data_IF_937268107505
#
_entry.id   IF_937268107505
#
_cell.length_a   1.000
_cell.length_b   1.000
_cell.length_c   1.000
_cell.angle_alpha   90.00
_cell.angle_beta   90.00
_cell.angle_gamma   90.00
#
_symmetry.space_group_name_H-M   'P 1'
#
loop_
_entity.id
_entity.type
_entity.pdbx_description
1 polymer ?
#
# COMPACT_ATOMS: atom_id res chain seq x y z
N UNK A 1 14.31 -81.77 -5.22
CA UNK A 1 13.01 -81.79 -5.33
C UNK A 1 12.21 -80.44 -5.08
N UNK A 2 11.29 -80.16 -5.81
CA UNK A 2 10.22 -79.18 -5.68
C UNK A 2 11.05 -77.75 -5.91
N UNK A 3 11.01 -76.36 -7.01
CA UNK A 3 9.34 -75.94 -7.26
C UNK A 3 9.41 -74.84 -6.89
N UNK A 4 9.76 -73.80 -7.46
CA UNK A 4 8.31 -72.24 -8.03
C UNK A 4 9.66 -70.99 -7.91
N UNK A 5 9.83 -70.52 -9.08
CA UNK A 5 9.37 -70.09 -9.90
C UNK A 5 8.10 -69.22 -9.65
N UNK A 6 7.56 -67.65 -9.64
CA UNK A 6 8.17 -66.91 -10.81
C UNK A 6 7.33 -65.48 -10.63
N UNK A 7 8.67 -64.40 -11.13
CA UNK A 7 7.85 -63.21 -11.51
C UNK A 7 8.79 -62.56 -11.51
N UNK A 8 9.41 -61.58 -12.50
CA UNK A 8 9.10 -60.89 -13.78
C UNK A 8 8.08 -59.63 -13.44
N UNK A 9 9.25 -58.63 -13.28
CA UNK A 9 9.23 -57.69 -14.76
C UNK A 9 9.78 -56.40 -13.78
N UNK A 10 10.24 -55.29 -14.79
CA UNK A 10 11.12 -54.95 -15.93
C UNK A 10 11.63 -53.89 -16.23
N UNK A 11 13.22 -54.05 -16.53
CA UNK A 11 13.62 -52.40 -17.36
C UNK A 11 13.65 -51.19 -16.11
N UNK A 12 14.58 -50.83 -16.01
CA UNK A 12 15.25 -49.37 -15.98
C UNK A 12 15.61 -48.52 -17.37
N UNK A 13 14.82 -47.95 -17.65
CA UNK A 13 14.93 -46.98 -18.63
C UNK A 13 15.81 -45.83 -18.51
N UNK A 14 17.40 -45.70 -18.46
CA UNK A 14 17.94 -44.57 -18.66
C UNK A 14 17.09 -43.42 -19.43
N UNK A 15 16.94 -42.24 -19.27
CA UNK A 15 17.06 -41.16 -20.41
C UNK A 15 17.68 -39.95 -19.39
N UNK A 16 18.93 -39.59 -19.05
CA UNK A 16 19.15 -38.28 -18.33
C UNK A 16 19.04 -37.05 -19.69
N UNK A 17 18.28 -36.39 -18.91
CA UNK A 17 18.39 -34.91 -19.35
C UNK A 17 18.72 -34.03 -18.39
N UNK A 18 19.98 -33.90 -18.32
CA UNK A 18 20.21 -32.55 -17.73
C UNK A 18 20.06 -31.46 -18.11
N UNK A 19 19.12 -30.93 -16.58
CA UNK A 19 18.19 -29.94 -16.52
C UNK A 19 19.22 -28.53 -16.70
N UNK A 20 19.40 -27.95 -17.33
CA UNK A 20 20.06 -26.30 -17.17
C UNK A 20 20.01 -25.74 -15.93
N UNK A 21 21.13 -25.43 -14.73
CA UNK A 21 21.44 -24.88 -13.90
C UNK A 21 20.68 -23.42 -14.12
N UNK A 22 19.34 -23.14 -14.17
CA UNK A 22 18.93 -22.14 -13.78
C UNK A 22 18.65 -22.24 -12.65
N UNK A 23 19.32 -21.24 -11.63
CA UNK A 23 19.45 -20.72 -10.35
C UNK A 23 18.02 -19.29 -10.63
N UNK A 24 17.28 -19.96 -10.40
CA UNK A 24 16.01 -18.90 -9.88
C UNK A 24 16.42 -19.29 -8.56
N UNK A 25 16.72 -17.87 -8.16
CA UNK A 25 17.30 -17.70 -6.31
C UNK A 25 15.67 -17.52 -6.47
N UNK A 26 14.91 -18.80 -5.81
CA UNK A 26 13.61 -18.03 -5.66
C UNK A 26 13.97 -17.44 -4.17
N UNK A 27 13.14 -16.25 -4.07
CA UNK A 27 12.44 -15.50 -2.86
C UNK A 27 12.14 -16.39 -1.66
N UNK A 28 12.86 -16.61 -0.57
CA UNK A 28 12.18 -17.50 0.49
C UNK A 28 11.52 -16.38 1.60
N UNK A 29 10.09 -16.08 1.40
CA UNK A 29 9.98 -15.64 2.98
C UNK A 29 9.91 -15.93 4.16
N UNK A 30 10.53 -15.05 5.29
CA UNK A 30 10.79 -15.48 6.16
C UNK A 30 9.69 -15.49 7.63
N UNK A 31 8.72 -16.48 7.81
CA UNK A 31 7.50 -16.57 8.37
C UNK A 31 8.57 -16.79 9.94
N UNK A 32 9.40 -16.10 10.14
CA UNK A 32 9.60 -15.52 11.54
C UNK A 32 10.01 -13.72 11.38
N UNK A 33 9.94 -13.24 10.44
CA UNK A 33 10.54 -12.07 10.54
C UNK A 33 9.28 -11.45 10.18
N UNK A 34 9.30 -9.71 10.38
CA UNK A 34 7.95 -8.71 10.57
C UNK A 34 7.86 -8.77 8.88
N UNK A 35 6.49 -8.61 8.66
CA UNK A 35 6.00 -8.72 6.87
C UNK A 35 5.08 -7.48 6.83
N UNK A 36 5.56 -6.53 7.37
CA UNK A 36 5.02 -5.16 7.18
C UNK A 36 5.12 -3.91 8.47
N UNK A 37 4.88 -2.86 8.51
CA UNK A 37 4.81 -1.98 9.29
C UNK A 37 3.66 -1.24 9.32
N UNK A 38 3.20 -0.68 10.95
CA UNK A 38 1.90 0.41 11.06
C UNK A 38 2.45 1.51 11.84
N UNK A 39 1.51 2.46 11.27
CA UNK A 39 1.96 3.84 12.00
C UNK A 39 0.69 4.54 12.65
N UNK A 40 0.97 4.06 13.88
CA UNK A 40 -0.36 4.67 14.77
C UNK A 40 -0.13 6.28 15.16
N UNK A 41 -1.28 7.13 14.95
CA UNK A 41 -1.48 8.20 16.04
C UNK A 41 -1.69 7.59 17.18
N UNK A 42 -0.85 8.32 17.80
CA UNK A 42 -0.73 8.26 19.62
C UNK A 42 -1.84 8.39 20.08
N UNK A 43 -2.80 9.14 19.73
CA UNK A 43 -4.46 9.67 20.44
C UNK A 43 -5.37 8.58 20.15
N UNK A 44 -4.96 7.39 19.34
CA UNK A 44 -5.48 6.34 19.00
C UNK A 44 -5.56 5.46 20.28
N UNK A 45 -6.96 4.88 21.06
CA UNK A 45 -7.05 4.32 22.03
C UNK A 45 -6.71 2.70 21.29
N UNK A 46 -5.83 2.06 21.65
CA UNK A 46 -6.03 0.91 22.01
C UNK A 46 -6.02 0.02 22.93
N UNK A 47 -6.56 -1.06 22.57
CA UNK A 47 -6.37 -2.15 23.84
C UNK A 47 -4.96 -2.72 24.29
N UNK A 48 -5.14 -3.30 25.54
CA UNK A 48 -3.88 -3.04 26.29
C UNK A 48 -3.59 -4.69 26.21
N UNK A 49 -2.03 -4.77 26.15
CA UNK A 49 -1.27 -6.09 25.65
C UNK A 49 -2.11 -7.10 24.98
N UNK A 50 -2.21 -6.73 24.04
CA UNK A 50 -2.84 -7.76 22.86
C UNK A 50 -2.72 -7.29 21.45
N UNK A 51 -3.06 -8.49 20.78
CA UNK A 51 -2.32 -8.90 19.51
C UNK A 51 -3.92 -7.78 18.79
N UNK A 52 -3.72 -6.78 17.62
CA UNK A 52 -4.59 -5.90 17.37
C UNK A 52 -4.79 -6.61 16.00
N UNK A 53 -5.57 -7.20 15.34
CA UNK A 53 -5.72 -8.01 13.59
C UNK A 53 -6.07 -6.87 13.00
N UNK A 54 -5.92 -7.05 11.49
CA UNK A 54 -6.56 -6.36 10.41
C UNK A 54 -7.73 -7.15 10.18
N UNK A 55 -8.63 -6.41 9.35
CA UNK A 55 -9.38 -7.29 8.56
C UNK A 55 -9.22 -7.31 7.76
N UNK A 56 -9.71 -8.00 6.80
CA UNK A 56 -9.23 -8.69 5.62
C UNK A 56 -10.45 -8.97 4.46
N UNK A 57 -10.68 -7.91 3.23
CA UNK A 57 -11.37 -7.70 2.32
C UNK A 57 -11.11 -7.58 1.07
N UNK A 58 -11.33 -7.75 -0.05
CA UNK A 58 -10.77 -7.63 -1.35
C UNK A 58 -9.32 -8.18 -1.88
N UNK A 59 -8.75 -8.94 -1.18
CA UNK A 59 -7.58 -9.22 -1.24
C UNK A 59 -6.40 -8.64 -0.30
N UNK A 60 -6.91 -7.33 0.41
CA UNK A 60 -6.32 -6.35 1.42
C UNK A 60 -6.46 -6.77 2.78
N UNK A 61 -5.03 -6.05 3.33
CA UNK A 61 -5.60 -6.06 4.72
C UNK A 61 -5.42 -4.66 5.57
N UNK A 62 -6.82 -3.92 6.35
CA UNK A 62 -6.66 -3.29 6.31
C UNK A 62 -7.15 -3.11 8.19
N UNK A 63 -6.90 -1.42 9.06
CA UNK A 63 -7.06 -1.48 9.91
C UNK A 63 -8.13 -0.31 10.24
N UNK A 64 -9.24 -0.63 11.01
CA UNK A 64 -9.78 0.56 11.56
C UNK A 64 -9.47 1.31 12.49
N UNK A 65 -8.47 2.43 12.31
CA UNK A 65 -7.66 3.24 13.49
C UNK A 65 -7.00 4.21 12.05
N UNK A 66 -7.05 5.39 13.33
CA UNK A 66 -5.97 6.43 12.86
C UNK A 66 -4.76 6.09 12.58
N UNK A 67 -4.26 5.18 11.60
CA UNK A 67 -3.02 4.65 11.38
C UNK A 67 -2.71 4.94 9.52
N UNK A 68 -1.89 4.30 9.27
CA UNK A 68 -1.50 3.81 8.22
C UNK A 68 -0.42 2.75 7.23
N UNK A 69 -0.37 1.86 7.19
CA UNK A 69 0.13 0.52 7.59
C UNK A 69 0.87 0.10 5.97
N UNK A 70 1.66 -0.58 5.56
CA UNK A 70 2.27 -1.25 5.14
C UNK A 70 2.72 -2.48 4.71
N UNK A 71 2.81 -3.52 4.03
CA UNK A 71 2.84 -5.16 4.34
C UNK A 71 3.18 -5.47 2.81
N UNK A 72 4.12 -6.40 2.83
CA UNK A 72 5.11 -7.88 1.98
C UNK A 72 5.14 -9.03 2.54
N UNK A 73 4.19 -10.22 1.85
CA UNK A 73 4.71 -11.51 2.52
C UNK A 73 3.93 -12.48 1.73
N UNK A 74 4.74 -13.64 1.83
CA UNK A 74 3.92 -14.77 0.64
C UNK A 74 3.06 -15.82 2.32
N UNK A 75 1.61 -16.00 1.59
CA UNK A 75 0.78 -16.51 2.83
C UNK A 75 1.57 -17.97 2.55
N UNK A 76 1.28 -18.27 0.61
CA UNK A 76 1.86 -19.88 0.75
C UNK A 76 2.85 -20.07 -0.50
N UNK A 77 3.21 -21.22 -1.42
CA UNK A 77 4.50 -21.35 -2.41
C UNK A 77 3.33 -20.49 -3.57
N UNK A 78 2.16 -20.16 -3.83
CA UNK A 78 1.62 -20.00 -4.68
C UNK A 78 0.82 -18.35 -4.33
N UNK A 79 0.53 -17.83 -3.54
CA UNK A 79 0.31 -16.58 -2.77
C UNK A 79 1.17 -16.24 -2.31
N UNK A 80 1.11 -14.78 -2.67
CA UNK A 80 1.37 -13.90 -1.96
C UNK A 80 0.68 -12.64 -1.54
N UNK A 81 0.43 -11.37 -0.64
CA UNK A 81 -0.32 -10.52 -0.49
C UNK A 81 0.99 -9.53 -0.19
N UNK A 82 0.41 -8.07 -1.12
CA UNK A 82 1.31 -7.01 -0.64
C UNK A 82 0.28 -5.64 -0.86
N UNK A 83 0.33 -4.90 0.06
CA UNK A 83 -0.27 -3.84 -0.08
C UNK A 83 -0.37 -2.47 0.64
N UNK A 84 -0.81 -1.35 1.13
CA UNK A 84 -0.64 -0.45 1.98
C UNK A 84 -2.47 0.20 2.57
N UNK A 85 -2.10 0.87 3.03
CA UNK A 85 -3.53 1.80 4.10
C UNK A 85 -2.84 2.89 4.10
N UNK A 86 -3.38 4.09 3.42
CA UNK A 86 -3.42 5.70 3.80
C UNK A 86 -1.86 5.89 3.69
N UNK A 87 -1.15 5.52 2.55
CA UNK A 87 -0.16 5.96 1.41
C UNK A 87 -0.38 6.57 0.80
N UNK A 88 0.46 8.28 1.02
CA UNK A 88 0.30 9.02 -0.22
C UNK A 88 0.69 8.69 -1.92
N UNK A 89 2.39 8.12 -1.32
CA UNK A 89 2.72 7.41 -2.28
C UNK A 89 3.51 6.17 -1.45
N UNK A 90 3.92 5.05 -2.82
CA UNK A 90 4.56 3.93 -2.39
C UNK A 90 5.70 3.06 -3.19
N UNK A 91 6.69 3.04 -2.56
CA UNK A 91 7.89 1.97 -3.91
C UNK A 91 8.04 0.98 -2.97
N UNK A 92 7.37 -0.56 -3.73
CA UNK A 92 8.57 -1.59 -3.13
C UNK A 92 9.96 -2.00 -3.85
N UNK A 93 10.54 -2.67 -2.94
CA UNK A 93 11.54 -2.58 -3.88
C UNK A 93 12.70 -1.45 -3.99
N UNK A 94 12.62 -0.50 -2.84
CA UNK A 94 13.75 0.42 -3.04
C UNK A 94 14.95 0.41 -2.18
N UNK A 95 15.97 0.49 -3.13
CA UNK A 95 17.79 0.03 -2.85
C UNK A 95 18.02 -0.15 -1.61
N UNK A 96 17.82 -1.34 -0.99
CA UNK A 96 18.11 -1.76 0.00
C UNK A 96 19.15 -2.49 0.33
N UNK A 97 20.24 -2.76 -0.58
CA UNK A 97 21.60 -3.58 -0.13
C UNK A 97 21.73 -4.57 -0.11
N UNK A 98 21.05 -5.64 0.27
CA UNK A 98 20.77 -6.96 0.81
C UNK A 98 19.73 -7.95 0.45
N UNK A 99 18.84 -7.88 -0.98
CA UNK A 99 18.48 -9.24 -1.85
C UNK A 99 16.72 -9.04 -0.65
N UNK A 100 16.83 -7.85 -0.09
CA UNK A 100 15.46 -7.71 0.77
C UNK A 100 13.89 -6.87 0.03
N UNK A 101 13.25 -7.40 0.19
CA UNK A 101 11.85 -7.03 -0.07
C UNK A 101 11.60 -5.36 1.13
N UNK A 102 12.19 -4.23 0.59
CA UNK A 102 11.19 -2.98 1.15
C UNK A 102 10.55 -2.07 0.92
N UNK A 103 9.57 -1.34 1.68
CA UNK A 103 8.66 -0.14 1.65
C UNK A 103 9.31 1.25 1.51
N UNK A 104 9.30 1.89 0.66
CA UNK A 104 9.38 3.53 0.52
C UNK A 104 8.36 4.92 0.60
N UNK A 105 7.94 5.08 1.02
CA UNK A 105 6.80 5.78 1.08
C UNK A 105 6.23 7.16 1.65
N UNK A 106 4.87 7.71 1.64
CA UNK A 106 4.76 9.10 2.00
C UNK A 106 3.43 8.61 2.71
N UNK A 107 3.11 9.65 3.79
CA UNK A 107 1.86 9.68 4.59
C UNK A 107 1.74 10.64 5.05
N UNK A 108 0.13 11.35 4.20
CA UNK A 108 0.29 12.82 4.62
C UNK A 108 -0.68 12.95 6.33
N UNK A 109 0.13 14.22 6.93
CA UNK A 109 -0.44 13.74 8.49
C UNK A 109 -0.97 15.80 8.66
N UNK A 110 -2.09 15.47 9.31
CA UNK A 110 -2.61 16.74 9.51
C UNK A 110 -2.82 16.93 10.99
N UNK A 111 -1.78 18.09 11.42
CA UNK A 111 -1.11 18.66 12.74
C UNK A 111 -2.91 18.94 13.45
N UNK A 112 -2.88 19.20 14.59
CA UNK A 112 -3.73 19.87 15.72
C UNK A 112 -3.34 20.30 16.48
N UNK A 113 -3.76 21.48 17.35
CA UNK A 113 -3.25 22.36 18.22
C UNK A 113 -3.34 22.66 19.25
N UNK A 114 -3.74 21.30 20.01
CA UNK A 114 -4.05 20.85 20.95
C UNK A 114 -3.56 19.40 21.57
N UNK A 115 -3.00 18.79 20.18
CA UNK A 115 -2.53 16.82 20.28
C UNK A 115 -0.92 17.06 20.42
N UNK A 116 -0.75 15.89 20.85
CA UNK A 116 0.49 15.48 21.02
C UNK A 116 1.47 15.43 19.69
N UNK A 117 0.33 15.25 18.34
CA UNK A 117 0.81 14.95 17.12
C UNK A 117 2.11 14.20 16.62
N UNK A 118 1.49 13.06 16.91
CA UNK A 118 2.99 12.12 17.29
C UNK A 118 2.92 10.42 17.24
N UNK A 119 3.43 9.91 16.49
CA UNK A 119 2.81 8.41 15.92
C UNK A 119 3.80 7.81 16.60
N UNK A 120 2.89 6.32 16.70
CA UNK A 120 4.00 5.17 17.01
C UNK A 120 3.94 3.70 16.21
N UNK A 121 5.46 3.63 15.37
CA UNK A 121 5.11 2.54 14.52
C UNK A 121 5.28 0.86 15.50
N UNK A 122 4.83 0.12 14.44
CA UNK A 122 4.69 -1.22 15.12
C UNK A 122 5.12 -2.14 13.92
N UNK A 123 5.98 -3.23 13.96
CA UNK A 123 5.45 -4.45 13.05
C UNK A 123 4.67 -5.18 12.76
N UNK A 124 4.26 -5.71 11.31
CA UNK A 124 3.01 -6.44 11.45
C UNK A 124 3.37 -7.54 11.22
N UNK A 125 2.96 -8.62 11.75
CA UNK A 125 3.46 -10.09 11.53
C UNK A 125 1.75 -10.63 10.75
N UNK A 126 2.06 -11.89 10.60
CA UNK A 126 1.31 -13.06 9.80
C UNK A 126 0.93 -14.26 10.76
N UNK A 127 -0.36 -14.86 11.59
CA UNK A 127 -0.50 -16.04 12.16
C UNK A 127 -1.78 -16.76 11.63
N UNK A 128 -2.65 -17.71 12.19
CA UNK A 128 -3.24 -18.36 11.42
C UNK A 128 -4.44 -17.54 11.65
N UNK A 129 -4.92 -16.54 12.48
CA UNK A 129 -5.56 -15.55 12.71
C UNK A 129 -5.96 -14.44 11.58
N UNK A 130 -4.66 -13.98 10.92
CA UNK A 130 -4.74 -13.08 10.17
C UNK A 130 -3.10 -12.19 10.05
N UNK A 131 -3.59 -10.74 10.00
CA UNK A 131 -2.45 -10.13 10.05
C UNK A 131 -2.80 -9.09 11.15
N UNK A 132 -1.26 -9.19 11.89
CA UNK A 132 -1.39 -8.36 13.43
C UNK A 132 -0.78 -7.52 13.79
N UNK A 133 -0.67 -6.61 15.01
CA UNK A 133 0.73 -6.01 15.40
C UNK A 133 0.53 -6.48 16.90
N UNK A 134 1.23 -6.20 17.53
CA UNK A 134 1.63 -6.30 18.97
C UNK A 134 1.48 -5.14 19.98
N UNK A 135 0.55 -4.84 20.71
CA UNK A 135 0.58 -3.30 21.31
C UNK A 135 1.57 -3.20 22.36
N UNK A 136 1.87 -4.20 22.89
CA UNK A 136 3.34 -4.19 23.91
C UNK A 136 5.06 -3.67 23.20
N UNK A 137 4.94 -4.11 21.94
CA UNK A 137 6.36 -3.98 21.20
C UNK A 137 6.33 -2.92 19.74
N UNK A 138 6.27 -1.40 19.96
CA UNK A 138 6.87 -0.96 19.12
C UNK A 138 8.07 -0.78 19.09
N UNK A 139 8.64 0.05 17.61
CA UNK A 139 9.99 -0.16 17.41
C UNK A 139 10.75 1.61 17.37
N UNK A 140 9.41 1.98 16.86
CA UNK A 140 9.96 3.58 17.19
C UNK A 140 8.66 4.86 17.56
N UNK A 141 8.68 5.78 18.47
CA UNK A 141 7.94 6.83 18.10
C UNK A 141 8.55 8.08 18.33
N UNK A 142 7.77 8.80 17.27
CA UNK A 142 8.12 10.56 16.74
C UNK A 142 6.93 11.25 17.10
N UNK A 143 7.32 12.54 17.32
CA UNK A 143 6.06 13.87 17.29
C UNK A 143 6.73 13.78 15.83
N UNK A 144 5.37 13.96 15.01
CA UNK A 144 5.71 14.64 13.50
C UNK A 144 5.56 15.90 13.27
N UNK A 145 6.67 16.42 12.73
CA UNK A 145 6.97 17.59 12.15
C UNK A 145 7.23 17.02 10.31
N UNK A 146 7.36 18.87 9.89
CA UNK A 146 6.99 18.33 7.88
C UNK A 146 8.28 17.42 7.56
N UNK A 147 8.38 16.80 6.68
CA UNK A 147 9.43 15.84 6.09
C UNK A 147 9.76 15.13 7.31
N UNK A 148 9.70 14.55 8.15
CA UNK A 148 10.18 13.53 9.18
C UNK A 148 10.09 12.13 8.67
N UNK A 149 10.72 11.45 9.11
CA UNK A 149 10.92 9.98 8.61
C UNK A 149 11.23 8.76 9.66
N UNK A 150 10.27 8.03 9.59
CA UNK A 150 10.29 6.50 10.42
C UNK A 150 11.04 5.76 9.52
N UNK A 151 12.48 4.74 10.46
CA UNK A 151 12.80 3.66 9.29
C UNK A 151 12.64 2.31 10.07
N UNK A 152 11.96 1.09 9.79
CA UNK A 152 11.81 0.14 10.50
C UNK A 152 12.88 -1.03 9.45
N UNK A 153 13.37 -1.97 10.51
CA UNK A 153 14.89 -3.00 10.74
C UNK A 153 14.44 -4.07 10.19
N UNK A 154 13.46 -4.53 10.76
CA UNK A 154 13.31 -6.20 10.78
C UNK A 154 11.80 -6.05 9.79
N UNK A 155 11.72 -5.03 9.39
CA UNK A 155 10.38 -5.16 7.75
C UNK A 155 11.59 -4.11 7.46
N UNK A 156 12.48 -3.80 6.67
CA UNK A 156 12.95 -2.50 5.68
C UNK A 156 12.03 -1.97 5.25
N UNK A 157 11.65 -0.56 5.96
CA UNK A 157 11.03 0.73 5.43
C UNK A 157 11.74 1.84 5.68
N UNK A 158 11.31 3.17 4.67
CA UNK A 158 11.50 4.54 5.35
C UNK A 158 10.32 4.84 4.82
N UNK A 159 9.47 5.73 6.06
CA UNK A 159 7.98 6.12 5.47
C UNK A 159 8.63 8.18 6.20
N UNK A 160 8.34 8.80 5.22
CA UNK A 160 8.28 10.25 5.14
C UNK A 160 7.04 10.63 5.51
N UNK A 161 6.96 11.59 6.48
CA UNK A 161 5.27 12.02 6.91
C UNK A 161 5.52 14.02 6.71
N UNK A 162 4.40 13.98 5.88
CA UNK A 162 4.32 15.61 4.94
C UNK A 162 2.54 16.04 5.48
N UNK A 163 3.24 17.15 6.08
CA UNK A 163 2.04 18.00 6.82
C UNK A 163 1.02 18.31 5.51
N UNK A 164 -0.04 17.77 5.46
CA UNK A 164 -1.19 18.34 4.16
C UNK A 164 -2.13 18.65 4.96
N UNK A 165 -3.64 19.58 4.06
CA UNK A 165 -4.40 19.70 4.62
C UNK A 165 -5.69 18.85 3.67
N UNK A 166 -6.59 18.74 4.53
CA UNK A 166 -7.45 17.18 3.72
C UNK A 166 -8.22 18.21 2.96
N UNK A 167 -8.62 17.40 1.69
CA UNK A 167 -9.13 17.79 0.48
C UNK A 167 -10.88 17.29 1.24
N UNK A 168 -11.38 18.40 0.82
CA UNK A 168 -13.13 18.48 1.24
C UNK A 168 -13.73 18.28 -0.49
N UNK A 169 -13.29 18.64 -0.99
CA UNK A 169 -14.36 18.28 -2.60
C UNK A 169 -12.54 18.45 -3.62
N UNK A 170 -13.38 18.03 -4.79
CA UNK A 170 -12.21 18.86 -6.22
C UNK A 170 -13.19 18.38 -6.75
N UNK A 171 -12.75 19.09 -7.91
CA UNK A 171 -13.33 19.16 -9.30
C UNK A 171 -12.25 18.49 -10.37
N UNK A 172 -12.97 17.81 -11.01
CA UNK A 172 -12.32 16.88 -12.53
C UNK A 172 -12.98 17.64 -13.53
N UNK A 173 -11.76 18.60 -14.55
CA UNK A 173 -11.92 19.16 -15.56
C UNK A 173 -11.27 18.54 -16.83
N UNK A 174 -12.07 18.06 -17.76
CA UNK A 174 -11.47 17.24 -18.95
C UNK A 174 -11.30 18.12 -20.15
N UNK A 175 -10.17 18.20 -20.68
CA UNK A 175 -9.27 18.84 -21.40
C UNK A 175 -9.54 18.04 -23.11
N UNK A 176 -9.77 18.94 -24.29
CA UNK A 176 -9.13 18.39 -25.79
C UNK A 176 -7.62 18.72 -25.84
N UNK A 177 -7.28 17.76 -26.55
CA UNK A 177 -5.61 18.26 -27.44
C UNK A 177 -5.09 19.71 -27.94
N UNK A 178 -5.78 20.52 -27.27
CA UNK A 178 -5.68 21.71 -27.90
C UNK A 178 -6.15 22.91 -26.28
N UNK A 179 -6.35 22.04 -25.47
CA UNK A 179 -6.58 22.50 -23.74
C UNK A 179 -8.13 23.34 -23.83
N UNK A 180 -8.67 22.69 -24.86
CA UNK A 180 -9.98 23.31 -24.41
C UNK A 180 -10.88 22.48 -23.94
N UNK A 181 -11.44 23.17 -22.52
CA UNK A 181 -12.40 22.77 -21.73
C UNK A 181 -13.58 21.69 -22.74
N UNK A 182 -13.55 20.56 -22.15
CA UNK A 182 -14.80 19.88 -22.92
C UNK A 182 -15.91 19.42 -21.56
N UNK A 183 -15.60 19.31 -20.21
CA UNK A 183 -16.68 19.21 -19.59
C UNK A 183 -15.65 19.26 -17.86
N UNK A 184 -16.87 19.50 -17.13
CA UNK A 184 -16.19 19.48 -15.25
C UNK A 184 -17.16 18.66 -14.71
N UNK A 185 -16.62 18.05 -14.32
CA UNK A 185 -17.32 17.04 -13.03
C UNK A 185 -16.74 17.63 -10.95
N UNK A 186 -17.44 17.78 -10.56
CA UNK A 186 -17.02 17.94 -8.85
C UNK A 186 -17.24 16.89 -8.35
N UNK A 187 -16.38 16.13 -7.16
CA UNK A 187 -16.75 14.96 -6.23
C UNK A 187 -16.74 15.80 -4.61
N UNK A 188 -16.78 15.01 -3.80
CA UNK A 188 -16.66 14.51 -2.61
C UNK A 188 -15.54 13.07 -2.53
N UNK A 189 -14.75 13.36 -1.76
CA UNK A 189 -13.77 11.73 -1.53
C UNK A 189 -15.02 10.73 -1.82
N UNK A 190 -15.84 10.76 -0.73
CA UNK A 190 -16.79 9.93 -0.53
C UNK A 190 -17.45 9.24 -1.93
N UNK A 191 -17.14 10.08 -2.55
CA UNK A 191 -17.83 9.46 -4.55
C UNK A 191 -17.05 8.59 -5.00
N UNK A 192 -15.83 8.75 -4.43
CA UNK A 192 -15.12 7.40 -5.59
C UNK A 192 -14.21 6.39 -4.97
N UNK A 193 -14.16 5.49 -5.18
CA UNK A 193 -13.58 4.19 -4.52
C UNK A 193 -11.65 4.10 -4.81
N UNK A 194 -10.95 3.84 -3.68
CA UNK A 194 -10.24 3.96 -4.01
C UNK A 194 -9.66 2.68 -5.38
N UNK A 195 -8.85 3.03 -6.27
CA UNK A 195 -8.50 2.33 -7.43
C UNK A 195 -9.06 2.32 -8.29
N UNK A 196 -10.52 3.26 -7.88
CA UNK A 196 -11.33 3.82 -9.31
C UNK A 196 -10.78 4.13 -10.38
N UNK A 197 -11.21 3.42 -11.73
CA UNK A 197 -11.01 3.60 -13.41
C UNK A 197 -11.92 4.55 -13.87
N UNK A 198 -11.53 6.01 -14.32
CA UNK A 198 -12.22 6.56 -15.11
C UNK A 198 -11.84 6.06 -16.82
N UNK A 199 -13.11 5.97 -17.23
CA UNK A 199 -12.38 5.49 -18.70
C UNK A 199 -13.04 6.79 -19.43
N UNK A 200 -11.70 7.35 -20.38
CA UNK A 200 -11.81 8.33 -21.38
C UNK A 200 -12.12 8.73 -23.09
N UNK A 201 -12.66 9.08 -23.20
CA UNK A 201 -13.02 9.00 -25.19
C UNK A 201 -11.83 9.34 -25.47
N UNK A 202 -11.38 9.55 -26.69
CA UNK A 202 -10.42 10.03 -27.26
C UNK A 202 -10.46 11.04 -27.79
N UNK A 203 -11.20 11.66 -27.76
CA UNK A 203 -11.13 13.49 -27.39
C UNK A 203 -10.77 14.13 -26.35
N UNK A 204 -10.23 13.15 -25.08
CA UNK A 204 -9.83 13.85 -24.01
C UNK A 204 -8.46 13.79 -24.00
N UNK A 205 -7.84 14.80 -24.08
CA UNK A 205 -6.23 14.91 -24.01
C UNK A 205 -5.62 14.86 -22.44
N UNK A 206 -5.86 15.94 -21.42
CA UNK A 206 -6.06 15.55 -20.49
C UNK A 206 -6.82 16.08 -19.12
N UNK A 207 -6.60 15.58 -17.84
CA UNK A 207 -7.60 16.03 -16.89
C UNK A 207 -6.73 16.51 -16.16
N UNK A 208 -7.41 17.51 -15.35
CA UNK A 208 -7.40 18.16 -14.35
C UNK A 208 -7.94 18.21 -12.99
N UNK A 209 -7.12 17.92 -12.16
CA UNK A 209 -8.01 17.86 -10.66
C UNK A 209 -7.57 18.35 -10.08
N UNK A 210 -8.66 19.63 -9.14
CA UNK A 210 -8.42 20.70 -8.18
C UNK A 210 -9.02 19.88 -6.96
N UNK A 211 -8.11 20.31 -5.93
CA UNK A 211 -8.40 20.04 -4.94
C UNK A 211 -8.78 21.00 -3.80
N UNK A 212 -10.05 20.84 -2.77
CA UNK A 212 -10.19 22.31 -2.00
C UNK A 212 -10.67 21.96 -0.59
N UNK A 213 -10.13 23.01 0.06
CA UNK A 213 -10.62 22.85 1.70
C UNK A 213 -11.71 22.67 1.71
N UNK A 214 -11.95 23.18 3.42
CA UNK A 214 -13.62 23.13 4.09
C UNK A 214 -13.48 24.21 3.57
N UNK A 215 -12.83 25.75 3.30
CA UNK A 215 -13.60 27.23 2.80
C UNK A 215 -13.60 26.87 1.49
N UNK A 216 -13.12 26.43 0.45
CA UNK A 216 -13.67 26.60 -0.93
C UNK A 216 -11.84 27.04 -1.27
N UNK A 217 -11.05 27.03 -0.43
CA UNK A 217 -9.75 27.10 -0.77
C UNK A 217 -8.99 26.20 -2.01
N UNK A 218 -8.37 26.28 -3.12
CA UNK A 218 -7.95 25.28 -3.73
C UNK A 218 -6.66 25.14 -2.76
N UNK A 219 -6.54 23.94 -2.77
CA UNK A 219 -4.83 23.46 -1.98
C UNK A 219 -4.10 22.82 -3.16
N UNK A 220 -4.23 22.10 -3.93
CA UNK A 220 -3.59 21.49 -5.17
C UNK A 220 -4.00 21.47 -6.22
N UNK A 221 -3.44 21.19 -7.82
CA UNK A 221 -4.04 21.35 -8.76
C UNK A 221 -2.91 20.17 -9.28
N UNK A 222 -3.64 19.05 -9.98
CA UNK A 222 -2.95 18.08 -10.82
C UNK A 222 -3.41 17.34 -12.14
N UNK A 223 -2.00 17.43 -12.97
CA UNK A 223 -2.67 17.68 -14.43
C UNK A 223 -2.32 16.22 -14.73
N UNK A 224 -3.18 14.91 -15.77
CA UNK A 224 -3.30 14.07 -15.70
C UNK A 224 -3.13 13.61 -16.85
N UNK A 225 -2.38 12.94 -17.54
CA UNK A 225 -2.00 12.83 -19.16
C UNK A 225 -1.69 11.26 -19.47
N UNK A 226 -2.02 10.66 -20.52
CA UNK A 226 -1.66 9.34 -20.60
C UNK A 226 -0.53 9.06 -20.26
N UNK A 227 0.94 9.87 -20.08
CA UNK A 227 1.71 9.38 -19.55
C UNK A 227 1.95 9.26 -18.68
N UNK A 228 0.95 9.91 -17.31
CA UNK A 228 0.68 10.18 -16.09
C UNK A 228 -0.53 9.98 -15.38
N UNK A 229 -1.21 8.55 -15.68
CA UNK A 229 -2.51 8.21 -15.55
C UNK A 229 -3.31 7.79 -14.10
N UNK A 230 -2.49 8.61 -13.39
CA UNK A 230 -2.99 8.13 -12.03
C UNK A 230 -2.56 9.57 -11.37
N UNK A 231 -3.03 9.54 -9.88
CA UNK A 231 -3.07 10.33 -8.88
C UNK A 231 -3.64 9.93 -7.60
N UNK A 232 -3.21 10.86 -6.37
CA UNK A 232 -3.98 10.39 -5.37
C UNK A 232 -4.15 11.88 -4.51
N UNK A 233 -5.64 11.48 -4.24
CA UNK A 233 -6.30 12.84 -2.91
C UNK A 233 -5.72 12.02 -2.05
N UNK A 234 -6.16 13.25 -0.55
CA UNK A 234 -5.73 13.36 0.48
C UNK A 234 -6.97 13.34 1.26
N UNK A 235 -7.82 13.09 1.74
CA UNK A 235 -8.59 13.73 2.66
C UNK A 235 -8.96 13.44 4.16
N UNK A 236 -9.52 14.03 5.12
CA UNK A 236 -10.19 13.65 6.45
C UNK A 236 -10.57 12.39 6.48
N UNK A 237 -10.70 11.62 7.45
CA UNK A 237 -11.27 10.35 7.91
C UNK A 237 -11.61 10.12 9.31
N UNK A 238 -11.12 11.39 9.76
CA UNK A 238 -11.82 11.64 11.51
C UNK A 238 -10.14 11.25 12.69
N UNK A 239 -9.16 11.44 11.44
CA UNK A 239 -8.01 11.07 12.24
C UNK A 239 -6.78 12.13 11.79
N UNK A 240 -5.53 12.00 12.59
CA UNK A 240 -4.39 13.02 12.10
C UNK A 240 -3.58 12.62 10.61
N UNK A 241 -3.72 11.07 10.59
CA UNK A 241 -3.10 10.33 9.43
C UNK A 241 -4.23 10.28 8.54
N UNK A 242 -4.12 11.26 7.48
CA UNK A 242 -4.82 11.32 6.66
C UNK A 242 -5.87 10.25 5.41
N UNK A 243 -6.49 9.65 5.25
CA UNK A 243 -7.37 8.66 4.20
C UNK A 243 -7.01 9.25 2.77
N UNK A 244 -6.13 8.52 1.97
CA UNK A 244 -5.93 8.29 0.46
C UNK A 244 -6.72 7.62 -0.40
N UNK A 245 -6.88 8.15 -1.36
CA UNK A 245 -7.75 7.16 -2.95
C UNK A 245 -6.62 7.54 -3.91
N UNK A 246 -6.27 6.57 -4.75
CA UNK A 246 -5.78 6.20 -5.60
C UNK A 246 -6.83 6.69 -7.43
N UNK A 247 -6.52 7.61 -7.74
CA UNK A 247 -7.46 7.47 -8.73
C UNK A 247 -6.83 7.10 -9.89
N UNK A 248 -7.22 6.56 -10.99
CA UNK A 248 -6.66 5.97 -11.82
C UNK A 248 -7.47 6.09 -13.60
N UNK A 249 -6.58 6.37 -14.77
CA UNK A 249 -7.11 7.00 -15.96
C UNK A 249 -6.75 6.22 -17.08
N UNK A 250 -7.92 5.72 -18.14
CA UNK A 250 -7.32 5.02 -19.08
C UNK A 250 -8.20 5.81 -20.23
N UNK A 251 -7.08 6.04 -21.38
CA UNK A 251 -8.03 6.40 -22.76
C UNK A 251 -7.98 5.69 -23.50
N UNK A 252 -9.56 5.49 -24.14
CA UNK A 252 -9.63 4.48 -24.97
C UNK A 252 -8.37 4.76 -26.45
N UNK A 253 -8.34 3.88 -26.91
CA UNK A 253 -7.22 3.27 -27.96
C UNK A 253 -8.22 3.90 -29.48
#
# INVERSE_FOLDING_TARGET
MRKLLCAISMAALLVSMTACNSSQDNFTPDYESAIGAIFINNEQELPENTKVYADFADNSYSFDLDAACVYYFSASADVAYAGDQNFTSMTFGANLDNDSVGAEGAIAYLPQEESENSVTAYYLYHDEEGVYFDTETYFDRMEITDQCAMTGIDYSCQVTFEIQQPTTSFSMIYYDENHSEISKTDYTPEEVTDYQTFELGSEVGSVEIICYDANGSELETMTITPDNPSTVICFDDGGQILASRYLRFTWEK
#
